data_IF_259623334218
#
_entry.id   IF_259623334218
#
_cell.length_a   1.000
_cell.length_b   1.000
_cell.length_c   1.000
_cell.angle_alpha   90.00
_cell.angle_beta   90.00
_cell.angle_gamma   90.00
#
_symmetry.space_group_name_H-M   'P 1'
#
loop_
_entity.id
_entity.type
_entity.pdbx_description
1 polymer ?
#
# COMPACT_ATOMS: atom_id res chain seq x y z
N UNK A 1 10.97 9.03 21.04
CA UNK A 1 11.57 9.89 19.94
C UNK A 1 12.12 9.27 19.19
N UNK A 2 13.77 9.22 19.16
CA UNK A 2 14.27 8.95 17.95
C UNK A 2 14.05 7.69 17.73
N UNK A 3 13.58 6.95 18.86
CA UNK A 3 13.61 4.85 18.33
C UNK A 3 12.28 4.69 17.20
N UNK A 4 11.13 5.64 17.42
CA UNK A 4 9.93 5.90 17.36
C UNK A 4 10.03 5.99 15.36
N UNK A 5 11.08 6.99 15.44
CA UNK A 5 11.51 7.98 14.01
C UNK A 5 12.22 6.46 13.15
N UNK A 6 13.25 5.72 14.13
CA UNK A 6 13.51 4.86 13.11
C UNK A 6 13.28 3.69 12.49
N UNK A 7 12.17 3.31 13.58
CA UNK A 7 11.48 2.18 13.18
C UNK A 7 10.51 2.49 12.21
N UNK A 8 9.57 3.91 11.96
CA UNK A 8 8.80 4.48 11.02
C UNK A 8 9.90 4.69 9.64
N UNK A 9 11.02 4.74 9.60
CA UNK A 9 11.91 5.11 8.17
C UNK A 9 12.14 3.65 8.07
N UNK A 10 12.50 2.66 8.83
CA UNK A 10 13.01 1.10 8.92
C UNK A 10 11.60 0.48 7.94
N UNK A 11 10.59 1.06 8.31
CA UNK A 11 8.90 0.76 8.04
C UNK A 11 9.07 0.82 6.25
N UNK A 12 9.36 2.10 6.23
CA UNK A 12 9.16 2.68 4.88
C UNK A 12 9.99 1.93 3.94
N UNK A 13 11.26 1.84 4.00
CA UNK A 13 12.49 1.18 3.40
C UNK A 13 11.70 -0.17 2.95
N UNK A 14 11.76 -1.03 4.02
CA UNK A 14 11.00 -2.27 4.35
C UNK A 14 9.20 -2.67 2.81
N UNK A 15 8.88 -1.28 2.85
CA UNK A 15 7.77 -0.93 2.14
C UNK A 15 8.36 -1.10 0.40
N UNK A 16 9.81 -0.46 0.24
CA UNK A 16 10.06 0.10 -0.71
C UNK A 16 10.63 -1.34 -1.40
N UNK A 17 11.03 -2.19 -0.88
CA UNK A 17 11.42 -3.44 -1.20
C UNK A 17 10.63 -4.07 -1.78
N UNK A 18 9.33 -3.95 -1.48
CA UNK A 18 8.13 -4.78 -2.10
C UNK A 18 8.41 -4.87 -3.28
N UNK A 19 8.55 -3.93 -4.37
CA UNK A 19 8.39 -4.11 -5.32
C UNK A 19 9.79 -4.89 -6.28
N UNK A 20 11.08 -4.58 -5.50
CA UNK A 20 12.65 -5.49 -5.57
C UNK A 20 12.33 -6.48 -5.65
N UNK A 21 10.96 -7.39 -4.35
CA UNK A 21 11.33 -8.38 -4.24
C UNK A 21 10.29 -9.53 -5.42
N UNK A 22 9.10 -8.46 -5.51
CA UNK A 22 8.19 -8.75 -6.97
C UNK A 22 8.58 -8.98 -8.17
N UNK A 23 9.96 -8.32 -8.31
CA UNK A 23 11.01 -8.58 -9.89
C UNK A 23 11.97 -9.56 -9.47
N UNK A 24 12.48 -9.73 -8.15
CA UNK A 24 13.87 -10.85 -7.84
C UNK A 24 12.98 -12.46 -8.09
N UNK A 25 11.55 -12.53 -7.74
CA UNK A 25 11.11 -13.57 -7.61
C UNK A 25 10.90 -14.23 -8.98
N UNK A 26 11.13 -15.24 -9.28
CA UNK A 26 11.03 -15.40 -10.83
C UNK A 26 9.85 -16.43 -11.11
N UNK A 27 8.64 -16.54 -10.03
CA UNK A 27 7.26 -17.00 -10.72
C UNK A 27 6.39 -15.96 -10.84
N UNK A 28 5.27 -16.90 -11.05
CA UNK A 28 3.79 -15.98 -11.84
C UNK A 28 3.68 -14.97 -10.66
N UNK A 29 2.61 -13.78 -11.11
CA UNK A 29 2.06 -12.41 -10.25
C UNK A 29 1.11 -13.90 -9.00
N UNK A 30 0.43 -14.64 -9.01
CA UNK A 30 -0.73 -15.04 -8.44
C UNK A 30 -0.09 -16.22 -7.34
N UNK A 31 1.24 -16.47 -8.22
CA UNK A 31 2.09 -17.82 -6.98
C UNK A 31 2.46 -16.89 -5.75
N UNK A 32 3.30 -16.05 -6.61
CA UNK A 32 4.19 -15.16 -5.60
C UNK A 32 2.93 -14.60 -4.57
N UNK A 33 1.78 -14.06 -4.79
CA UNK A 33 0.88 -13.86 -3.41
C UNK A 33 0.29 -14.76 -3.13
N UNK A 34 0.31 -15.74 -3.40
CA UNK A 34 -0.25 -17.43 -2.54
C UNK A 34 0.75 -17.66 -1.58
N UNK A 35 1.93 -17.53 -2.44
CA UNK A 35 2.45 -18.10 -1.24
C UNK A 35 2.84 -17.38 0.28
N UNK A 36 2.85 -15.86 -0.57
CA UNK A 36 3.68 -14.70 0.38
C UNK A 36 1.91 -14.76 1.45
N UNK A 37 0.85 -15.05 0.76
CA UNK A 37 -0.19 -14.77 1.87
C UNK A 37 -0.31 -16.08 2.95
N UNK A 38 0.10 -17.27 2.66
CA UNK A 38 0.61 -18.28 3.27
C UNK A 38 1.32 -18.10 4.30
N UNK A 39 2.88 -17.34 3.77
CA UNK A 39 3.73 -17.40 4.79
C UNK A 39 3.92 -16.32 5.70
N UNK A 40 2.88 -15.51 5.37
CA UNK A 40 2.59 -13.85 6.18
C UNK A 40 1.53 -14.17 7.32
N UNK A 41 0.65 -15.25 6.61
CA UNK A 41 -0.77 -15.59 7.17
C UNK A 41 -0.26 -16.31 8.15
N UNK A 42 0.23 -17.40 8.23
CA UNK A 42 1.24 -18.61 8.98
C UNK A 42 1.76 -17.52 10.20
N UNK A 43 2.83 -16.92 9.69
CA UNK A 43 3.35 -16.33 11.08
C UNK A 43 2.26 -15.14 11.93
N UNK A 44 1.53 -14.42 11.40
CA UNK A 44 0.54 -13.60 12.08
C UNK A 44 -0.33 -14.51 13.06
N UNK A 45 -0.85 -15.75 12.52
CA UNK A 45 -1.89 -16.00 13.08
C UNK A 45 -0.48 -16.85 14.77
N UNK A 46 0.15 -17.40 14.09
CA UNK A 46 1.29 -18.24 15.00
C UNK A 46 1.59 -17.30 16.11
N UNK A 47 2.08 -15.81 15.48
CA UNK A 47 2.28 -15.07 16.51
C UNK A 47 0.77 -14.70 17.40
N UNK A 48 0.19 -13.92 16.92
CA UNK A 48 -1.34 -13.85 17.67
C UNK A 48 -1.65 -14.98 18.71
N UNK A 49 -1.58 -16.34 18.30
CA UNK A 49 -2.02 -17.41 19.14
C UNK A 49 -0.91 -17.53 20.04
N UNK A 50 0.41 -17.75 19.78
CA UNK A 50 1.53 -17.44 20.81
C UNK A 50 1.30 -16.59 21.54
N UNK A 51 0.96 -14.96 21.75
CA UNK A 51 0.55 -14.37 22.64
C UNK A 51 -0.47 -14.08 23.16
N UNK A 52 -1.34 -14.84 22.66
CA UNK A 52 -2.89 -15.15 23.34
C UNK A 52 -3.50 -13.53 23.25
N UNK A 53 -3.67 -13.11 21.88
CA UNK A 53 -4.06 -11.80 21.54
C UNK A 53 -5.25 -11.72 20.73
N UNK A 54 -5.47 -13.28 20.30
CA UNK A 54 -6.38 -13.23 19.21
C UNK A 54 -7.79 -12.68 19.58
N UNK A 55 -8.30 -11.93 19.03
CA UNK A 55 -9.41 -10.99 19.16
C UNK A 55 -10.44 -11.83 18.39
N UNK A 56 -11.68 -11.56 19.43
CA UNK A 56 -12.94 -11.81 18.76
C UNK A 56 -13.95 -10.92 17.58
N UNK A 57 -13.80 -11.85 16.80
CA UNK A 57 -14.70 -10.54 15.65
C UNK A 57 -15.95 -11.02 15.61
N UNK A 58 -16.98 -10.10 14.85
CA UNK A 58 -18.26 -10.16 14.87
C UNK A 58 -18.34 -11.16 13.01
N UNK A 59 -19.19 -11.72 13.41
CA UNK A 59 -19.30 -13.07 12.39
C UNK A 59 -19.48 -12.05 10.92
N UNK A 60 -20.53 -11.16 10.89
CA UNK A 60 -20.98 -10.13 9.94
C UNK A 60 -19.95 -8.87 9.42
N UNK A 61 -18.55 -8.89 10.93
CA UNK A 61 -17.55 -7.95 10.47
C UNK A 61 -16.37 -9.05 9.82
N UNK A 62 -16.36 -10.41 10.39
CA UNK A 62 -15.43 -11.33 9.75
C UNK A 62 -15.41 -11.17 8.24
N UNK A 63 -16.84 -11.55 8.05
CA UNK A 63 -16.89 -11.92 6.16
C UNK A 63 -16.99 -10.58 5.35
N UNK A 64 -16.63 -9.82 6.22
CA UNK A 64 -16.56 -8.49 5.57
C UNK A 64 -15.35 -8.06 5.57
N UNK A 65 -14.31 -8.42 6.49
CA UNK A 65 -12.66 -8.12 6.97
C UNK A 65 -12.09 -9.13 5.57
N UNK A 66 -12.46 -10.08 5.37
CA UNK A 66 -12.47 -11.62 4.42
C UNK A 66 -12.88 -11.12 2.75
N UNK A 67 -13.58 -10.31 2.74
CA UNK A 67 -13.96 -9.99 1.31
C UNK A 67 -13.44 -8.68 1.01
N UNK A 68 -12.93 -7.75 2.05
CA UNK A 68 -11.65 -6.94 1.40
C UNK A 68 -10.23 -7.69 1.64
N UNK A 69 -9.82 -8.54 2.22
CA UNK A 69 -8.44 -10.08 2.20
C UNK A 69 -8.49 -10.05 0.71
N UNK A 70 -9.97 -10.77 -0.51
CA UNK A 70 -10.06 -10.49 -1.52
C UNK A 70 -10.01 -10.03 -2.59
N UNK A 71 -9.86 -8.77 -2.03
CA UNK A 71 -9.75 -7.48 -3.08
C UNK A 71 -7.99 -7.10 -2.85
N UNK A 72 -7.59 -7.43 -1.41
CA UNK A 72 -6.17 -7.36 -1.46
C UNK A 72 -5.32 -8.56 -2.29
N UNK A 73 -5.86 -9.51 -2.22
CA UNK A 73 -5.53 -10.32 -3.16
C UNK A 73 -5.31 -10.41 -4.56
N UNK A 74 -6.12 -9.81 -5.26
CA UNK A 74 -6.53 -9.40 -6.67
C UNK A 74 -5.47 -8.16 -6.46
N UNK A 75 -5.57 -7.10 -6.01
CA UNK A 75 -4.69 -5.88 -5.58
C UNK A 75 -3.38 -6.41 -5.69
N UNK A 76 -2.52 -7.35 -5.18
CA UNK A 76 -0.90 -7.70 -5.17
C UNK A 76 -1.19 -8.28 -5.87
N UNK A 77 -1.98 -9.09 -6.94
CA UNK A 77 -1.68 -10.38 -7.69
C UNK A 77 -1.57 -9.06 -9.32
N UNK A 78 -2.54 -7.93 -9.20
CA UNK A 78 -1.70 -6.68 -10.47
C UNK A 78 -1.28 -6.16 -10.34
N UNK A 79 -0.31 -5.52 -9.26
CA UNK A 79 0.36 -5.00 -9.02
C UNK A 79 2.11 -5.58 -9.31
N UNK A 80 2.45 -7.14 -8.83
CA UNK A 80 3.21 -7.77 -9.17
C UNK A 80 3.13 -8.15 -11.06
N UNK A 81 1.84 -8.20 -11.25
CA UNK A 81 1.71 -8.37 -12.89
C UNK A 81 2.23 -7.27 -13.55
N UNK A 82 2.12 -5.92 -13.23
CA UNK A 82 2.59 -5.15 -13.81
C UNK A 82 3.89 -4.76 -13.52
N UNK A 83 4.85 -5.28 -12.17
CA UNK A 83 6.02 -5.61 -12.66
C UNK A 83 6.39 -6.43 -13.56
N UNK A 84 5.91 -7.69 -13.79
CA UNK A 84 6.52 -8.03 -14.53
C UNK A 84 6.25 -8.17 -16.57
N UNK A 85 5.31 -6.95 -16.08
CA UNK A 85 4.64 -7.01 -17.72
C UNK A 85 5.34 -4.82 -18.21
N UNK A 86 6.22 -4.26 -16.91
CA UNK A 86 6.91 -3.27 -17.54
C UNK A 86 8.45 -3.53 -16.36
N UNK A 87 8.31 -2.67 -15.48
CA UNK A 87 9.33 -2.76 -14.60
C UNK A 87 9.35 -2.17 -13.28
N UNK A 88 9.85 -2.11 -12.21
CA UNK A 88 9.76 -1.93 -11.18
C UNK A 88 9.62 -0.14 -11.19
N UNK A 89 10.11 0.48 -11.58
CA UNK A 89 9.99 2.25 -11.74
C UNK A 89 8.62 2.32 -11.94
N UNK A 90 8.73 2.19 -13.56
CA UNK A 90 7.38 2.39 -13.97
C UNK A 90 5.76 1.96 -13.25
N UNK A 91 5.94 0.70 -12.93
CA UNK A 91 5.13 0.35 -11.50
C UNK A 91 4.59 1.07 -10.54
N UNK A 92 5.93 1.75 -9.67
CA UNK A 92 5.48 2.55 -8.84
C UNK A 92 5.70 3.75 -8.91
N UNK A 93 5.81 4.51 -10.04
CA UNK A 93 5.02 5.85 -10.33
C UNK A 93 3.81 6.04 -10.42
N UNK A 94 3.04 4.88 -11.66
CA UNK A 94 2.16 4.70 -11.96
C UNK A 94 1.42 4.78 -10.44
N UNK A 95 1.58 3.40 -9.85
CA UNK A 95 0.72 2.81 -8.96
C UNK A 95 0.98 4.63 -7.22
N UNK A 96 1.77 4.90 -7.98
CA UNK A 96 1.54 6.46 -6.69
C UNK A 96 0.38 6.78 -7.26
N UNK A 97 -0.49 6.82 -8.74
CA UNK A 97 -1.92 7.24 -8.35
C UNK A 97 -2.66 6.98 -7.44
N UNK A 98 -2.69 6.26 -6.42
CA UNK A 98 -3.41 5.62 -5.38
C UNK A 98 -3.70 6.90 -4.63
N UNK A 99 -3.34 7.79 -4.91
CA UNK A 99 -3.82 9.39 -3.96
C UNK A 99 -4.80 9.50 -5.24
N UNK A 100 -4.72 9.89 -6.41
CA UNK A 100 -6.27 10.24 -6.97
C UNK A 100 -7.35 9.27 -6.85
N UNK A 101 -7.02 7.85 -6.76
CA UNK A 101 -8.32 7.09 -6.80
C UNK A 101 -9.04 7.49 -5.13
N UNK A 102 -8.04 7.37 -3.93
CA UNK A 102 -8.31 7.81 -2.89
C UNK A 102 -9.45 8.98 -2.78
N UNK A 103 -9.03 10.08 -3.40
CA UNK A 103 -9.27 11.48 -3.33
C UNK A 103 -10.67 11.04 -3.83
N UNK A 104 -11.19 10.00 -4.89
CA UNK A 104 -12.76 9.93 -5.60
C UNK A 104 -13.48 8.67 -4.31
N UNK A 105 -12.33 7.69 -4.59
CA UNK A 105 -13.12 6.13 -3.56
C UNK A 105 -13.95 6.45 -2.47
N UNK A 106 -12.78 7.29 -1.00
CA UNK A 106 -13.01 7.52 -0.40
C UNK A 106 -14.28 8.33 0.08
N UNK A 107 -14.56 9.30 -0.36
CA UNK A 107 -15.74 10.09 -0.06
C UNK A 107 -17.25 9.51 -0.87
N UNK A 108 -16.75 8.69 -1.88
CA UNK A 108 -18.01 7.50 -2.24
C UNK A 108 -18.32 6.51 -1.54
N UNK A 109 -17.22 5.60 -0.73
CA UNK A 109 -17.25 4.60 -0.12
C UNK A 109 -18.08 5.39 1.41
N UNK A 110 -17.21 6.18 2.54
CA UNK A 110 -18.12 7.33 3.60
C UNK A 110 -18.83 8.15 3.50
N UNK A 111 -19.25 8.43 2.23
CA UNK A 111 -20.75 9.32 1.93
C UNK A 111 -20.42 10.55 2.52
N UNK A 112 -19.22 11.15 2.42
CA UNK A 112 -18.46 12.26 2.85
C UNK A 112 -18.30 13.45 1.65
N UNK A 113 -17.88 14.72 1.66
CA UNK A 113 -17.80 15.32 0.39
C UNK A 113 -16.67 15.39 0.54
N UNK A 114 -17.05 15.21 -1.10
CA UNK A 114 -15.60 15.03 -2.24
C UNK A 114 -14.66 16.79 -1.78
N UNK A 115 -13.49 17.03 -2.01
CA UNK A 115 -12.21 17.89 -1.61
C UNK A 115 -11.94 17.90 -3.09
N UNK A 116 -12.37 19.33 -3.47
CA UNK A 116 -12.11 19.83 -5.26
C UNK A 116 -10.73 20.03 -5.12
N UNK A 117 -9.93 20.59 -4.10
CA UNK A 117 -8.51 20.78 -4.25
C UNK A 117 -7.98 19.32 -4.19
N UNK A 118 -8.45 18.27 -2.99
CA UNK A 118 -7.26 16.71 -3.80
C UNK A 118 -7.31 16.35 -5.05
N UNK A 119 -8.88 16.29 -5.58
CA UNK A 119 -9.37 16.14 -7.05
C UNK A 119 -7.95 17.09 -8.48
N UNK A 120 -7.98 18.61 -7.57
CA UNK A 120 -7.01 19.42 -8.31
C UNK A 120 -5.85 19.09 -8.44
N UNK A 121 -5.20 18.66 -7.58
CA UNK A 121 -3.75 18.22 -7.59
C UNK A 121 -3.90 16.96 -8.36
N UNK A 122 -4.62 16.53 -7.93
CA UNK A 122 -4.38 15.07 -8.58
C UNK A 122 -4.57 14.69 -10.23
N UNK A 123 -4.56 15.85 -10.65
CA UNK A 123 -4.62 16.20 -11.96
C UNK A 123 -3.32 16.07 -13.03
N UNK A 124 -2.41 16.90 -11.51
CA UNK A 124 -1.07 16.29 -12.28
C UNK A 124 -0.39 14.91 -12.26
N UNK A 125 -1.08 14.37 -11.23
CA UNK A 125 -0.70 12.73 -11.17
C UNK A 125 -1.58 12.30 -12.76
N UNK A 126 -2.34 13.00 -13.42
CA UNK A 126 -3.11 11.85 -14.10
C UNK A 126 -2.63 12.33 -15.45
N UNK A 127 -2.12 13.81 -15.56
CA UNK A 127 -1.10 14.43 -16.61
C UNK A 127 0.34 14.10 -16.76
N UNK A 128 0.88 13.42 -15.69
CA UNK A 128 2.52 12.60 -15.76
C UNK A 128 1.86 11.34 -16.04
N UNK A 129 1.29 10.81 -15.58
CA UNK A 129 1.11 8.94 -15.99
C UNK A 129 0.57 9.22 -17.76
N UNK A 130 -0.24 10.09 -18.13
CA UNK A 130 -0.70 10.08 -19.75
C UNK A 130 0.66 10.29 -20.46
N UNK A 131 1.67 10.76 -19.92
CA UNK A 131 2.62 11.27 -20.77
C UNK A 131 3.81 9.76 -20.76
N UNK A 132 3.72 9.34 -19.76
CA UNK A 132 4.61 8.05 -19.72
C UNK A 132 3.69 7.34 -20.48
N UNK A 133 2.95 6.75 -20.19
CA UNK A 133 1.51 5.92 -21.09
C UNK A 133 1.57 6.35 -22.56
N UNK A 134 2.14 7.85 -23.37
CA UNK A 134 1.65 8.16 -24.75
C UNK A 134 3.10 7.76 -25.06
N UNK A 135 4.04 8.24 -24.49
CA UNK A 135 5.55 7.83 -24.79
C UNK A 135 6.13 6.72 -25.12
N UNK A 136 6.16 6.35 -23.28
CA UNK A 136 6.87 4.29 -23.36
C UNK A 136 5.52 3.65 -23.36
N UNK A 137 5.08 3.43 -24.97
CA UNK A 137 4.78 2.25 -25.65
C UNK A 137 4.72 0.62 -25.02
N UNK A 138 5.70 0.65 -24.56
CA UNK A 138 6.54 -1.04 -24.15
C UNK A 138 5.56 -1.54 -23.21
N UNK A 139 5.57 -0.13 -22.32
CA UNK A 139 5.28 -0.39 -20.76
C UNK A 139 3.29 -0.46 -20.45
N UNK A 140 2.75 -0.24 -21.54
CA UNK A 140 1.21 -0.02 -21.64
C UNK A 140 -0.03 -0.99 -20.70
N UNK A 141 0.38 -1.86 -20.87
CA UNK A 141 -0.30 -3.35 -20.10
C UNK A 141 0.58 -3.20 -18.57
N UNK A 142 1.73 -2.70 -18.56
CA UNK A 142 2.34 -3.06 -17.08
C UNK A 142 1.57 -1.36 -16.32
N UNK A 143 1.39 -0.73 -16.96
CA UNK A 143 0.91 0.99 -16.67
C UNK A 143 -0.93 0.78 -16.66
N UNK A 144 -1.81 0.38 -17.43
CA UNK A 144 -2.86 -0.39 -17.57
C UNK A 144 -2.62 -1.08 -15.89
N UNK A 145 -2.43 -2.23 -15.82
CA UNK A 145 -2.46 -3.19 -14.66
C UNK A 145 -2.05 -2.19 -13.30
N UNK A 146 -0.83 -1.30 -13.16
CA UNK A 146 -0.59 -0.93 -12.05
C UNK A 146 -1.72 0.42 -11.48
N UNK A 147 -2.49 1.05 -12.43
CA UNK A 147 -3.38 1.74 -12.20
C UNK A 147 -4.68 1.42 -11.49
N UNK A 148 -5.06 -0.27 -12.00
CA UNK A 148 -6.25 -1.06 -11.93
C UNK A 148 -5.87 -1.47 -10.38
N UNK A 149 -4.41 -2.00 -9.78
CA UNK A 149 -4.32 -1.96 -8.72
C UNK A 149 -4.27 -0.71 -7.55
N UNK A 150 -3.58 0.24 -8.71
CA UNK A 150 -3.49 1.28 -7.11
C UNK A 150 -5.10 2.01 -6.97
N UNK A 151 -6.00 1.82 -8.07
CA UNK A 151 -7.65 2.17 -7.71
C UNK A 151 -8.42 0.67 -6.65
N UNK A 152 -7.82 -0.26 -6.58
CA UNK A 152 -7.57 -1.32 -5.65
C UNK A 152 -7.37 -1.21 -3.93
N UNK A 153 -5.95 -0.49 -4.12
CA UNK A 153 -5.08 -0.26 -3.53
C UNK A 153 -6.02 1.08 -2.19
N UNK A 154 -6.65 1.84 -2.87
CA UNK A 154 -7.19 2.77 -2.71
C UNK A 154 -8.61 2.42 -1.88
N UNK A 155 -9.46 1.89 -2.56
CA UNK A 155 -10.08 1.19 -2.15
C UNK A 155 -10.25 0.03 -0.52
N UNK A 156 -9.15 -0.50 -0.57
CA UNK A 156 -8.31 -1.59 0.66
C UNK A 156 -7.95 -0.40 2.01
N UNK A 157 -7.10 0.54 1.72
CA UNK A 157 -7.38 1.72 2.17
C UNK A 157 -8.28 2.12 3.35
N UNK A 158 -9.09 2.25 3.03
CA UNK A 158 -10.50 3.10 3.39
C UNK A 158 -11.22 1.78 3.79
N UNK A 159 -11.74 1.02 3.37
CA UNK A 159 -12.12 -0.28 4.24
C UNK A 159 -11.24 -1.00 5.43
N UNK A 160 -9.89 -0.71 5.15
CA UNK A 160 -8.97 -1.38 6.42
C UNK A 160 -9.42 0.02 7.46
N UNK A 161 -9.11 1.26 7.03
CA UNK A 161 -8.98 2.49 8.14
C UNK A 161 -11.08 1.96 9.04
N UNK A 162 -11.83 2.09 8.07
CA UNK A 162 -12.88 1.45 8.86
C UNK A 162 -13.24 0.61 9.95
N UNK A 163 -12.56 -0.77 9.16
CA UNK A 163 -12.46 -1.77 10.60
C UNK A 163 -11.81 -1.67 11.18
N UNK A 164 -10.29 -0.95 10.93
CA UNK A 164 -9.27 -0.41 12.20
C UNK A 164 -9.91 0.20 13.37
N UNK A 165 -11.12 1.14 12.96
CA UNK A 165 -11.65 1.53 14.31
C UNK A 165 -12.91 0.77 15.01
N UNK A 166 -12.81 -0.19 14.85
CA UNK A 166 -13.75 -1.22 15.64
C UNK A 166 -13.04 -2.44 16.38
N UNK A 167 -11.56 -2.97 14.99
CA UNK A 167 -10.78 -4.06 15.72
C UNK A 167 -9.13 -3.70 16.08
N UNK A 168 -8.05 -3.86 16.71
CA UNK A 168 -6.58 -4.14 16.40
C UNK A 168 -6.84 -4.65 15.19
N UNK A 169 -5.50 -3.51 14.88
CA UNK A 169 -4.96 -3.64 13.65
C UNK A 169 -4.07 -5.15 12.87
N UNK A 170 -3.94 -5.33 13.60
CA UNK A 170 -3.40 -7.12 13.59
C UNK A 170 -4.49 -8.22 13.15
N UNK A 171 -5.73 -8.10 14.11
CA UNK A 171 -6.87 -8.50 14.10
C UNK A 171 -7.13 -8.51 12.07
N UNK A 172 -8.17 -7.01 12.05
CA UNK A 172 -8.07 -6.73 10.85
C UNK A 172 -7.19 -7.24 9.61
N UNK A 173 -5.62 -7.54 9.65
CA UNK A 173 -5.12 -8.01 8.43
C UNK A 173 -4.87 -9.46 9.07
N UNK A 174 -5.01 -10.16 9.68
CA UNK A 174 -5.42 -11.31 9.93
C UNK A 174 -6.42 -12.36 9.45
N UNK A 175 -7.78 -11.70 9.38
CA UNK A 175 -8.71 -12.16 8.59
C UNK A 175 -8.47 -11.61 6.85
N UNK A 176 -7.82 -10.65 7.24
CA UNK A 176 -7.87 -10.14 5.48
C UNK A 176 -7.00 -10.99 4.64
N UNK A 177 -5.94 -11.91 5.29
CA UNK A 177 -5.21 -12.55 4.99
C UNK A 177 -5.98 -13.95 4.43
N UNK A 178 -6.69 -14.34 5.66
CA UNK A 178 -7.34 -15.87 5.69
C UNK A 178 -8.47 -15.57 4.77
N UNK A 179 -8.80 -14.05 4.09
CA UNK A 179 -9.59 -14.00 3.00
C UNK A 179 -9.13 -14.26 1.80
N UNK A 180 -7.88 -13.36 1.74
CA UNK A 180 -6.91 -13.39 0.47
C UNK A 180 -6.80 -14.90 0.44
N UNK A 181 -6.43 -15.37 0.95
CA UNK A 181 -6.12 -17.16 0.53
C UNK A 181 -7.98 -17.64 -0.03
N UNK A 182 -8.89 -17.68 0.64
CA UNK A 182 -9.80 -18.29 0.40
C UNK A 182 -9.96 -18.00 -1.33
N UNK A 183 -9.54 -16.86 -1.57
CA UNK A 183 -9.86 -16.04 -2.40
C UNK A 183 -9.27 -16.94 -3.69
N UNK A 184 -7.53 -16.55 -3.51
CA UNK A 184 -6.94 -17.76 -3.90
C UNK A 184 -6.99 -18.79 -4.58
N UNK A 185 -7.50 -19.42 -3.60
CA UNK A 185 -8.16 -21.32 -3.70
C UNK A 185 -9.33 -21.04 -4.59
N UNK A 186 -9.91 -19.94 -4.56
CA UNK A 186 -11.40 -20.12 -5.48
C UNK A 186 -11.06 -19.98 -6.98
N UNK A 187 -10.19 -18.76 -6.77
CA UNK A 187 -9.57 -18.67 -8.26
C UNK A 187 -8.22 -19.27 -8.96
N UNK A 188 -7.97 -19.81 -8.12
CA UNK A 188 -6.70 -21.08 -8.68
C UNK A 188 -7.31 -21.97 -10.32
N UNK A 189 -7.98 -22.44 -10.23
CA UNK A 189 -8.20 -23.48 -11.32
C UNK A 189 -8.66 -22.55 -12.11
N UNK A 190 -9.14 -21.40 -12.41
CA UNK A 190 -8.74 -20.35 -13.84
C UNK A 190 -7.96 -19.68 -13.84
N UNK A 191 -7.10 -19.23 -12.66
CA UNK A 191 -5.91 -19.09 -12.70
C UNK A 191 -4.83 -19.43 -13.76
N UNK A 192 -5.01 -21.20 -12.86
CA UNK A 192 -4.49 -22.28 -14.14
C UNK A 192 -4.38 -22.71 -15.07
N UNK A 193 -5.79 -22.03 -15.66
CA UNK A 193 -5.94 -22.04 -17.20
C UNK A 193 -5.24 -21.33 -18.23
N UNK A 194 -5.20 -19.94 -17.48
CA UNK A 194 -4.55 -18.90 -18.28
C UNK A 194 -3.37 -18.49 -17.89
N UNK A 195 -2.60 -19.27 -16.85
CA UNK A 195 -1.11 -19.05 -16.40
C UNK A 195 -0.85 -20.29 -15.64
N UNK A 196 -0.71 -21.14 -17.05
CA UNK A 196 -0.04 -22.43 -16.06
C UNK A 196 1.67 -22.31 -15.80
N UNK A 197 1.40 -22.46 -14.01
CA UNK A 197 2.97 -22.70 -13.89
C UNK A 197 4.18 -23.84 -14.36
N UNK A 198 5.27 -23.86 -14.52
CA UNK A 198 6.26 -24.38 -14.28
C UNK A 198 6.40 -25.33 -13.26
N UNK A 199 6.29 -24.82 -12.10
CA UNK A 199 5.93 -25.19 -11.11
C UNK A 199 5.36 -25.04 -10.06
N UNK A 200 4.01 -25.76 -8.93
CA UNK A 200 3.83 -25.11 -7.96
C UNK A 200 4.31 -24.69 -6.34
N UNK A 201 5.81 -25.60 -6.57
CA UNK A 201 6.73 -25.37 -5.56
C UNK A 201 7.51 -24.47 -6.14
N UNK A 202 7.75 -23.27 -5.02
CA UNK A 202 8.94 -22.02 -5.44
C UNK A 202 10.66 -23.04 -5.86
N UNK A 203 11.52 -22.65 -6.40
CA UNK A 203 12.77 -22.80 -6.13
C UNK A 203 13.30 -22.87 -4.66
N UNK A 204 14.23 -23.46 -4.50
CA UNK A 204 15.54 -22.94 -2.60
C UNK A 204 15.20 -21.52 -3.05
N UNK A 205 15.54 -20.57 -4.08
CA UNK A 205 16.17 -19.40 -3.86
C UNK A 205 14.44 -18.47 -4.37
N UNK A 206 13.68 -19.29 -4.36
CA UNK A 206 12.30 -17.82 -4.34
C UNK A 206 11.93 -18.41 -3.20
N UNK A 207 11.63 -19.03 -2.70
CA UNK A 207 11.46 -19.62 -1.22
C UNK A 207 12.01 -19.00 -0.23
N UNK A 208 13.15 -18.61 -0.46
CA UNK A 208 14.46 -17.49 0.59
C UNK A 208 13.46 -16.27 0.70
N UNK A 209 13.87 -15.46 -0.98
CA UNK A 209 13.27 -14.59 -1.04
C UNK A 209 11.44 -14.07 -0.22
N UNK A 210 10.53 -15.58 -0.90
CA UNK A 210 9.38 -15.56 -0.58
C UNK A 210 9.65 -15.21 0.97
N UNK A 211 10.07 -15.90 1.59
CA UNK A 211 10.36 -15.90 3.60
C UNK A 211 10.66 -14.58 4.06
N UNK A 212 11.56 -13.88 3.90
CA UNK A 212 12.35 -12.90 3.76
C UNK A 212 11.15 -11.52 3.35
N UNK A 213 10.50 -11.49 2.12
CA UNK A 213 9.47 -11.08 1.91
C UNK A 213 8.36 -10.94 2.70
N UNK A 214 7.79 -11.99 3.48
CA UNK A 214 6.50 -12.36 3.57
C UNK A 214 6.96 -11.92 5.49
N UNK A 215 8.13 -12.32 6.18
CA UNK A 215 8.06 -11.75 7.17
C UNK A 215 9.11 -10.35 7.23
N UNK A 216 9.99 -10.05 6.29
CA UNK A 216 10.37 -8.68 6.97
C UNK A 216 9.16 -7.15 6.04
N UNK A 217 9.15 -7.82 4.62
CA UNK A 217 8.21 -6.57 4.20
C UNK A 217 6.70 -6.93 4.07
N UNK A 218 5.93 -7.77 4.75
CA UNK A 218 4.85 -7.72 5.29
C UNK A 218 4.82 -7.79 6.78
N UNK A 219 5.03 -8.69 7.77
CA UNK A 219 4.78 -8.31 8.78
C UNK A 219 5.64 -7.52 9.36
N UNK A 220 6.84 -7.66 9.04
CA UNK A 220 7.98 -6.71 10.12
C UNK A 220 7.21 -5.18 9.60
N UNK A 221 7.60 -4.86 9.06
CA UNK A 221 7.04 -3.66 8.42
C UNK A 221 5.93 -2.59 9.18
N UNK A 222 4.57 -4.16 9.02
CA UNK A 222 3.40 -3.89 9.68
C UNK A 222 3.83 -3.46 11.24
N UNK A 223 4.49 -4.28 11.28
CA UNK A 223 5.09 -3.95 13.03
C UNK A 223 5.38 -2.97 13.61
N UNK A 224 6.33 -2.72 13.21
CA UNK A 224 7.25 -1.17 12.90
C UNK A 224 6.24 -0.03 12.71
N UNK A 225 5.30 -0.10 11.67
CA UNK A 225 4.43 1.24 11.45
C UNK A 225 3.29 0.64 12.57
N UNK A 226 3.38 -0.16 13.44
CA UNK A 226 2.10 -0.08 14.38
C UNK A 226 2.70 0.72 15.74
N UNK A 227 3.91 -0.04 15.49
CA UNK A 227 4.64 0.54 17.24
C UNK A 227 5.21 1.89 16.65
N UNK A 228 5.57 2.30 15.61
CA UNK A 228 5.34 3.62 15.41
C UNK A 228 4.41 4.72 16.10
N UNK A 229 3.39 4.53 15.49
CA UNK A 229 2.21 5.05 15.69
C UNK A 229 2.15 5.45 17.12
N UNK A 230 2.52 4.63 18.09
CA UNK A 230 2.22 4.38 19.73
C UNK A 230 2.70 6.06 20.19
N UNK A 231 3.82 6.77 19.24
CA UNK A 231 4.67 7.78 19.67
C UNK A 231 4.56 8.86 18.47
N UNK A 232 4.08 8.68 17.18
CA UNK A 232 4.28 9.53 16.24
C UNK A 232 2.37 9.61 16.05
N UNK A 233 2.22 10.40 15.82
CA UNK A 233 1.02 10.84 14.96
C UNK A 233 0.58 10.08 13.73
N UNK A 234 -0.39 9.47 13.22
CA UNK A 234 -1.19 8.88 12.28
C UNK A 234 -0.53 9.56 11.02
N UNK A 235 -1.06 11.08 10.71
CA UNK A 235 -0.25 12.08 10.32
C UNK A 235 1.03 12.05 9.47
N UNK A 236 1.95 12.08 10.78
CA UNK A 236 3.19 11.77 10.54
C UNK A 236 3.66 10.74 9.98
N UNK A 237 3.30 9.33 10.01
CA UNK A 237 3.49 8.01 9.98
C UNK A 237 2.41 7.70 8.23
N UNK A 238 1.70 8.37 7.85
CA UNK A 238 1.10 8.43 6.45
C UNK A 238 2.51 9.66 5.24
N UNK A 239 2.00 10.79 6.32
CA UNK A 239 3.51 11.66 5.33
C UNK A 239 4.70 11.00 5.16
N UNK A 240 5.36 10.27 5.81
CA UNK A 240 6.91 9.14 5.63
C UNK A 240 6.34 8.35 4.86
N UNK A 241 6.00 7.45 4.51
CA UNK A 241 5.13 6.82 3.74
C UNK A 241 5.11 7.36 2.17
N UNK A 242 5.10 7.94 2.17
CA UNK A 242 5.13 8.95 0.74
C UNK A 242 6.61 9.25 0.26
N UNK A 243 7.56 8.90 0.97
CA UNK A 243 8.79 8.50 0.21
C UNK A 243 9.21 6.48 0.06
N UNK A 244 8.48 5.98 0.35
CA UNK A 244 8.46 4.71 -0.52
C UNK A 244 8.66 4.69 -1.84
N UNK A 245 7.88 5.31 -2.49
CA UNK A 245 8.59 5.10 -4.06
C UNK A 245 9.81 5.43 -4.43
N UNK A 246 10.06 6.94 -3.47
CA UNK A 246 11.65 7.32 -3.76
C UNK A 246 12.19 6.05 -3.94
N UNK A 247 12.31 5.80 -2.33
CA UNK A 247 13.06 4.38 -2.35
C UNK A 247 13.14 3.17 -3.18
N UNK A 248 11.92 2.86 -3.47
CA UNK A 248 11.78 2.03 -4.37
C UNK A 248 12.49 1.83 -5.64
N UNK A 249 11.85 3.15 -6.42
CA UNK A 249 12.55 3.51 -7.72
C UNK A 249 13.94 3.83 -7.44
N UNK A 250 15.01 4.22 -6.42
CA UNK A 250 16.27 4.18 -6.28
C UNK A 250 16.60 2.91 -6.14
N UNK A 251 16.52 2.24 -5.34
CA UNK A 251 16.31 0.57 -5.46
C UNK A 251 16.70 0.25 -6.62
N UNK A 252 16.00 0.61 -7.18
CA UNK A 252 15.42 -0.66 -8.97
C UNK A 252 16.23 -0.03 -9.71
N UNK A 253 16.87 1.08 -9.78
CA UNK A 253 17.79 1.96 -10.97
C UNK A 253 19.02 1.52 -10.08
N UNK A 254 19.61 0.86 -8.95
CA UNK A 254 20.60 0.24 -8.42
C UNK A 254 20.70 -1.20 -9.03
N UNK A 255 19.64 -1.60 -8.45
CA UNK A 255 20.15 -2.95 -7.95
C UNK A 255 19.39 -4.17 -9.67
N UNK A 256 18.58 -3.10 -10.77
CA UNK A 256 18.69 -3.39 -12.06
C UNK A 256 18.96 -3.25 -13.12
N UNK A 257 19.80 -1.73 -12.74
CA UNK A 257 20.28 -1.03 -13.38
C UNK A 257 18.79 -0.34 -14.70
N UNK A 258 18.03 -0.29 -14.08
CA UNK A 258 16.33 0.51 -14.82
C UNK A 258 16.49 1.56 -15.67
N UNK A 259 17.51 2.65 -14.88
CA UNK A 259 17.72 3.99 -15.40
C UNK A 259 18.18 4.07 -16.88
N UNK A 260 18.76 3.18 -17.25
CA UNK A 260 19.04 3.06 -18.83
C UNK A 260 17.91 2.74 -19.61
N UNK A 261 16.62 2.45 -18.99
CA UNK A 261 15.41 1.71 -19.59
C UNK A 261 14.36 2.80 -20.18
N UNK A 262 14.66 4.04 -18.76
CA UNK A 262 13.42 4.90 -18.65
C UNK A 262 13.67 6.01 -19.65
N UNK A 263 12.79 6.74 -20.83
CA UNK A 263 12.60 7.51 -21.44
C UNK A 263 12.60 8.99 -20.49
N UNK A 264 12.77 10.21 -21.26
CA UNK A 264 12.95 11.16 -20.86
C UNK A 264 11.48 11.60 -20.18
N UNK A 265 10.40 11.10 -21.03
CA UNK A 265 8.88 11.43 -20.65
C UNK A 265 8.36 10.31 -19.33
N UNK A 266 9.17 9.15 -19.06
CA UNK A 266 9.34 8.63 -17.14
C UNK A 266 9.96 10.01 -16.22
N UNK A 267 10.75 10.76 -16.67
CA UNK A 267 11.06 11.83 -15.55
C UNK A 267 10.49 12.82 -15.54
N UNK A 268 9.96 13.19 -16.53
CA UNK A 268 8.99 14.41 -16.60
C UNK A 268 7.76 14.02 -15.87
N UNK A 269 7.00 12.96 -16.15
CA UNK A 269 5.86 12.34 -15.48
C UNK A 269 6.54 12.00 -13.87
N UNK A 270 7.55 11.34 -13.73
CA UNK A 270 7.71 11.30 -12.18
C UNK A 270 7.53 12.93 -11.64
N UNK A 271 8.08 13.75 -12.68
CA UNK A 271 8.24 15.20 -11.58
C UNK A 271 7.08 15.72 -11.88
N UNK A 272 5.99 15.46 -12.30
CA UNK A 272 4.47 15.72 -12.09
C UNK A 272 3.68 15.08 -11.31
N UNK A 273 4.07 13.60 -10.54
CA UNK A 273 3.42 12.91 -9.82
C UNK A 273 4.28 13.05 -8.37
N UNK A 274 5.43 14.04 -8.33
CA UNK A 274 6.18 14.47 -7.50
C UNK A 274 5.60 15.37 -6.76
N UNK A 275 5.41 16.16 -7.39
CA UNK A 275 4.34 17.78 -7.25
C UNK A 275 3.36 17.18 -6.79
N UNK A 276 3.14 16.46 -7.60
CA UNK A 276 1.34 16.30 -7.23
C UNK A 276 1.42 16.23 -5.60
N UNK A 277 2.03 14.70 -5.81
CA UNK A 277 2.07 14.41 -3.82
C UNK A 277 2.38 15.39 -3.00
N UNK A 278 3.38 16.04 -3.13
CA UNK A 278 3.72 17.30 -2.56
C UNK A 278 3.34 18.08 -2.16
N UNK A 279 2.45 18.74 -3.08
CA UNK A 279 0.79 19.23 -3.06
C UNK A 279 -0.22 19.19 -2.19
N UNK A 280 -0.71 17.72 -2.43
CA UNK A 280 -1.60 17.26 -1.56
C UNK A 280 -1.15 17.20 -0.35
N UNK A 281 0.37 16.36 -0.26
CA UNK A 281 0.98 16.43 2.05
C UNK A 281 0.90 18.08 2.25
N UNK A 282 1.18 18.89 1.31
CA UNK A 282 1.37 20.59 2.24
C UNK A 282 -0.27 20.96 2.22
N UNK A 283 -0.94 20.71 1.62
CA UNK A 283 -2.16 21.06 1.87
C UNK A 283 -2.82 20.36 3.34
N UNK A 284 -2.47 18.84 3.35
CA UNK A 284 -3.21 18.10 4.41
C UNK A 284 -1.99 19.02 5.81
N UNK A 285 -0.56 19.06 5.61
CA UNK A 285 -0.63 19.76 7.04
C UNK A 285 -1.10 20.92 7.18
N UNK A 286 -1.34 21.82 5.75
CA UNK A 286 -1.95 23.38 6.33
C UNK A 286 -3.25 22.81 7.13
N UNK A 287 -3.88 22.31 7.07
CA UNK A 287 -5.76 21.77 7.57
C UNK A 287 -5.22 21.20 9.21
N UNK A 288 -4.50 20.68 9.24
CA UNK A 288 -4.19 19.77 10.65
C UNK A 288 -2.97 21.20 11.44
N UNK A 289 -2.15 21.84 11.05
CA UNK A 289 -1.93 23.40 11.45
C UNK A 289 -2.98 24.19 12.28
N UNK A 290 -4.06 24.01 11.30
CA UNK A 290 -5.31 25.29 11.44
C UNK A 290 -6.31 24.20 12.31
N UNK A 291 -6.55 23.19 12.21
CA UNK A 291 -7.39 22.19 13.05
C UNK A 291 -7.01 22.51 14.89
N UNK A 292 -5.26 22.29 15.12
CA UNK A 292 -4.83 21.98 15.94
C UNK A 292 -4.12 23.88 16.71
N UNK A 293 -4.28 25.10 16.22
CA UNK A 293 -4.88 26.05 16.48
C UNK A 293 -6.15 26.23 17.29
N UNK A 294 -6.96 26.03 16.72
CA UNK A 294 -8.39 25.54 16.89
C UNK A 294 -8.80 25.47 18.34
N UNK A 295 -8.07 23.88 17.99
CA UNK A 295 -7.94 23.16 19.37
C UNK A 295 -7.31 24.21 20.83
N UNK A 296 -6.26 24.71 20.63
CA UNK A 296 -5.79 25.39 21.38
C UNK A 296 -6.14 26.65 21.86
N UNK A 297 -7.33 27.18 20.84
CA UNK A 297 -7.92 28.20 21.37
C UNK A 297 -9.40 27.92 22.00
N UNK A 298 -9.79 26.88 21.94
CA UNK A 298 -10.83 26.32 22.49
C UNK A 298 -10.86 26.10 23.50
N UNK A 299 -9.56 25.47 24.01
CA UNK A 299 -8.92 24.83 25.08
C UNK A 299 -8.63 26.47 26.07
N UNK A 300 -8.12 27.23 26.11
CA UNK A 300 -8.04 28.14 26.32
C UNK A 300 -9.44 29.06 26.89
N UNK A 301 -10.09 28.73 26.04
CA UNK A 301 -11.59 29.66 26.41
C UNK A 301 -12.58 28.68 27.52
N UNK A 302 -12.19 27.76 27.26
CA UNK A 302 -12.74 26.63 28.23
C UNK A 302 -12.15 26.96 29.53
N UNK A 303 -11.10 27.41 30.09
CA UNK A 303 -10.39 27.55 31.06
C UNK A 303 -10.60 28.75 31.94
N UNK A 304 -11.59 29.87 30.82
CA UNK A 304 -11.20 31.20 31.07
C UNK A 304 -12.71 31.06 31.86
N UNK A 305 -13.59 30.44 31.63
CA UNK A 305 -15.08 30.16 31.90
C UNK A 305 -14.73 29.90 33.06
N UNK A 306 -15.62 31.09 34.24
CA UNK A 306 -15.74 30.76 35.30
C UNK A 306 -16.40 29.98 35.78
N UNK A 307 -15.97 28.57 36.76
CA UNK A 307 -16.85 27.80 37.01
C UNK A 307 -17.65 28.32 38.28
N UNK A 308 -19.51 27.80 37.82
CA UNK A 308 -20.45 28.34 38.73
C UNK A 308 -20.52 28.09 40.01
#
# INVERSE_FOLDING_TARGET
>A
MKKAFLQLHLSVLLAGWTGIFGKLITMSPGFIVLWRIIIAGTLLWGWLALRRTIEYVRPKDRLGIMAVGALLMIQWTLFYAAIKASNVSITIVTFSSMGFFTAILEPLITRTRMSIKEIGFSILTVFGISLIFHFDTQYRTGIMLSLTSAAAAAALAVFFRMYKAKYRATTVMSWQLLGGLACALVLMPWYLSITPPESFLPTPINFLYLLIFASFCTIGMYILQIQSLEKISAFTVNLTYNLEPIYSIILAMILFGEAKDLGLSFYIGLAFIALSVGLQTWSVMRIQKRVAALDKLAAEDSDKKPHP
#
